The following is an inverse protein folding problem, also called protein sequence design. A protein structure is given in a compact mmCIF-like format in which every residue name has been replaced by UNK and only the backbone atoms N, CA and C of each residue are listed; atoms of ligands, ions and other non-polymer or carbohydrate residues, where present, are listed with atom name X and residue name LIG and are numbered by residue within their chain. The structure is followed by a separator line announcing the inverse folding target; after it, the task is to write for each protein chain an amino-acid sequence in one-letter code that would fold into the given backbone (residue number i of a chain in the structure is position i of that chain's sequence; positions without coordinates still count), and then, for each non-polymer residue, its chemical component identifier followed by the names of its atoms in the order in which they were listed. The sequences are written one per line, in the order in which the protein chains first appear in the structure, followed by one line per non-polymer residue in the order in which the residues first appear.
data_IF_929100584248
#
_entry.id   IF_929100584248
#
_cell.length_a   1.000
_cell.length_b   1.000
_cell.length_c   1.000
_cell.angle_alpha   90.00
_cell.angle_beta   90.00
_cell.angle_gamma   90.00
#
_symmetry.space_group_name_H-M   'P 1'
#
loop_
_entity.id
_entity.type
_entity.pdbx_description
1 polymer ?
#
# COMPACT_ATOMS: atom_id res chain seq x y z
N UNK A 1 14.48 14.55 -11.48
CA UNK A 1 15.27 13.51 -11.43
C UNK A 1 14.68 12.91 -9.82
N UNK A 2 14.26 11.74 -9.94
CA UNK A 2 13.22 10.71 -8.64
C UNK A 2 14.60 10.75 -7.51
N UNK A 3 14.12 11.54 -6.55
CA UNK A 3 15.40 11.49 -5.30
C UNK A 3 15.22 9.77 -5.08
N UNK A 4 16.45 9.92 -4.21
CA UNK A 4 16.84 8.48 -3.48
C UNK A 4 15.36 8.34 -2.64
N UNK A 5 15.30 9.59 -1.99
CA UNK A 5 13.87 9.66 -1.10
C UNK A 5 12.42 8.91 -2.01
N UNK A 6 12.55 9.51 -2.71
CA UNK A 6 11.11 9.01 -3.51
C UNK A 6 11.02 7.33 -3.80
N UNK A 7 12.41 7.09 -3.94
CA UNK A 7 12.32 5.54 -4.15
C UNK A 7 11.84 4.53 -3.23
N UNK A 8 12.20 5.19 -1.59
CA UNK A 8 11.70 4.08 -0.62
C UNK A 8 10.63 4.99 -0.45
N UNK A 9 9.82 5.56 -0.98
CA UNK A 9 8.01 5.70 -0.73
C UNK A 9 7.89 4.63 -1.56
N UNK A 10 8.03 4.33 -2.85
CA UNK A 10 7.82 3.30 -3.55
C UNK A 10 7.75 1.60 -2.60
N UNK A 11 9.01 1.63 -2.14
CA UNK A 11 9.27 0.38 -0.97
C UNK A 11 8.44 -0.02 0.35
N UNK A 12 8.09 1.03 0.39
CA UNK A 12 7.38 1.61 2.22
C UNK A 12 6.55 1.48 2.18
N UNK A 13 5.36 2.12 1.45
CA UNK A 13 4.21 2.39 1.09
C UNK A 13 3.43 1.22 0.50
N UNK A 14 4.36 0.63 -0.24
CA UNK A 14 4.11 -0.80 -1.05
C UNK A 14 3.95 -1.86 0.09
N UNK A 15 5.08 -1.92 0.23
CA UNK A 15 5.18 -3.01 1.77
C UNK A 15 3.91 -2.97 3.09
N UNK A 16 3.60 -1.87 3.47
CA UNK A 16 2.71 -1.32 4.10
C UNK A 16 0.94 -1.89 3.60
N UNK A 17 1.09 -1.53 2.25
CA UNK A 17 -0.41 -2.03 1.69
C UNK A 17 -0.06 -3.29 1.17
N UNK A 18 0.96 -4.18 1.38
CA UNK A 18 0.98 -5.86 1.19
C UNK A 18 0.37 -6.18 2.78
N UNK A 19 1.11 -5.37 3.83
CA UNK A 19 0.92 -6.31 5.25
C UNK A 19 -0.77 -5.78 5.78
N UNK A 20 -1.42 -4.69 5.06
CA UNK A 20 -2.53 -4.48 5.68
C UNK A 20 -3.20 -5.62 4.63
N UNK A 21 -3.27 -5.76 3.03
CA UNK A 21 -3.80 -6.96 2.33
C UNK A 21 -3.28 -8.16 2.88
N UNK A 22 -2.61 -8.87 3.32
CA UNK A 22 -2.61 -9.91 3.94
C UNK A 22 -3.26 -10.34 5.47
N UNK A 23 -3.38 -9.30 6.45
CA UNK A 23 -4.09 -9.57 7.36
C UNK A 23 -5.48 -9.18 6.95
N UNK A 24 -5.89 -8.58 6.41
CA UNK A 24 -7.52 -8.25 5.58
C UNK A 24 -8.19 -9.92 4.85
N UNK A 25 -7.25 -10.45 4.00
CA UNK A 25 -6.98 -12.01 3.48
C UNK A 25 -7.47 -12.69 4.92
N UNK A 26 -5.92 -12.80 5.68
CA UNK A 26 -6.40 -13.71 6.97
C UNK A 26 -7.77 -13.31 7.70
N UNK A 27 -8.02 -12.10 8.46
CA UNK A 27 -9.26 -11.85 8.40
C UNK A 27 -10.68 -12.86 7.89
N UNK A 28 -10.55 -12.27 6.56
CA UNK A 28 -11.33 -13.05 5.52
C UNK A 28 -11.79 -14.99 5.58
N UNK A 29 -10.29 -15.40 5.77
CA UNK A 29 -10.20 -16.75 5.76
C UNK A 29 -10.71 -17.30 7.38
N UNK A 30 -10.76 -16.39 8.44
CA UNK A 30 -11.03 -16.50 9.87
C UNK A 30 -13.10 -16.20 9.53
N UNK A 31 -13.81 -16.34 8.77
CA UNK A 31 -14.80 -15.93 8.77
C UNK A 31 -14.97 -14.23 8.61
N UNK A 32 -14.63 -13.06 8.70
CA UNK A 32 -14.68 -11.93 9.32
C UNK A 32 -15.12 -11.40 7.94
N UNK A 33 -16.38 -11.16 7.18
CA UNK A 33 -16.88 -10.41 6.45
C UNK A 33 -16.04 -9.23 5.66
N UNK A 34 -14.41 -9.47 5.37
CA UNK A 34 -14.14 -8.01 4.41
C UNK A 34 -14.64 -8.28 2.97
N UNK A 35 -15.41 -7.06 2.53
CA UNK A 35 -15.41 -6.98 1.02
C UNK A 35 -14.36 -6.14 0.36
N UNK A 36 -14.24 -6.87 -0.99
CA UNK A 36 -12.69 -6.51 -1.54
C UNK A 36 -11.61 -6.11 -1.02
N UNK A 37 -10.79 -7.15 -0.15
CA UNK A 37 -9.56 -7.04 0.64
C UNK A 37 -8.94 -6.22 0.03
N UNK A 38 -8.44 -6.38 -1.31
CA UNK A 38 -7.26 -5.61 -2.14
C UNK A 38 -7.84 -4.19 -2.42
N UNK A 39 -8.93 -3.42 -2.47
CA UNK A 39 -9.66 -1.99 -2.60
C UNK A 39 -9.21 -1.44 -0.98
N UNK A 40 -9.77 -2.54 -0.22
CA UNK A 40 -8.90 -1.51 1.20
C UNK A 40 -8.05 -1.77 1.57
N UNK A 41 -7.25 -2.03 1.25
CA UNK A 41 -5.55 -2.55 1.70
C UNK A 41 -5.08 -1.00 0.93
N UNK A 42 -5.39 -1.02 -0.28
CA UNK A 42 -4.81 0.61 -1.26
C UNK A 42 -5.32 1.64 -0.33
N UNK A 43 -6.74 1.79 0.04
CA UNK A 43 -7.25 2.98 0.62
C UNK A 43 -6.71 3.06 2.18
N UNK A 44 -7.05 1.65 2.33
CA UNK A 44 -5.84 2.36 4.06
C UNK A 44 -4.44 2.42 4.08
N UNK A 45 -3.59 1.78 3.03
CA UNK A 45 -2.29 2.32 2.77
C UNK A 45 -1.56 3.81 2.94
N UNK A 46 -2.81 4.66 1.45
CA UNK A 46 -2.92 5.53 1.10
C UNK A 46 -3.19 6.66 1.95
N UNK A 47 -4.12 6.15 3.04
CA UNK A 47 -4.24 7.15 4.01
C UNK A 47 -3.71 7.59 5.05
N UNK A 48 -3.02 6.04 5.29
CA UNK A 48 -1.61 6.15 5.95
C UNK A 48 -0.36 6.89 5.26
N UNK A 49 -0.13 6.63 4.18
CA UNK A 49 0.49 7.73 3.64
C UNK A 49 0.20 9.23 3.48
N UNK A 50 -1.10 9.70 3.70
CA UNK A 50 -1.44 10.74 3.74
C UNK A 50 -1.23 11.38 5.03
N UNK A 51 -1.76 10.79 6.20
CA UNK A 51 -1.01 11.19 7.69
C UNK A 51 0.61 11.40 7.44
N UNK A 52 1.71 10.33 7.56
CA UNK A 52 2.94 10.71 7.37
C UNK A 52 3.18 11.76 6.69
N UNK A 53 2.67 12.10 5.40
CA UNK A 53 2.90 13.34 4.89
C UNK A 53 2.16 14.36 5.65
N UNK A 54 1.41 14.51 6.29
CA UNK A 54 0.49 15.30 7.07
C UNK A 54 1.79 15.94 8.36
N UNK A 55 2.79 14.76 8.94
CA UNK A 55 3.40 15.13 9.92
C UNK A 55 4.31 15.34 9.88
N UNK A 56 4.53 15.81 8.23
CA UNK A 56 5.94 16.32 7.94
C UNK A 56 5.90 18.20 8.03
N UNK A 57 4.64 18.61 8.37
CA UNK A 57 4.01 19.64 8.63
C UNK A 57 4.45 20.25 9.65
N UNK A 58 4.45 19.25 10.61
CA UNK A 58 5.59 19.88 12.06
C UNK A 58 6.95 19.51 11.87
N UNK A 59 7.26 19.66 10.95
CA UNK A 59 9.11 18.91 10.77
C UNK A 59 9.20 19.88 10.20
N UNK A 60 10.10 20.81 10.72
CA UNK A 60 11.18 22.20 10.08
C UNK A 60 11.66 21.99 8.89
N UNK A 61 12.51 20.72 8.95
CA UNK A 61 13.53 20.11 8.03
C UNK A 61 12.79 19.64 6.52
N UNK A 62 11.40 19.43 6.83
CA UNK A 62 10.86 18.37 5.94
C UNK A 62 9.39 19.49 5.42
N UNK A 63 9.06 19.12 3.89
CA UNK A 63 8.28 19.82 2.80
C UNK A 63 7.12 19.24 2.66
N UNK A 64 5.78 19.36 2.99
CA UNK A 64 4.40 18.63 2.41
C UNK A 64 4.44 18.61 1.18
N UNK A 65 4.29 17.29 0.19
CA UNK A 65 4.20 17.16 -1.22
C UNK A 65 3.29 16.12 -1.33
N UNK A 66 2.60 17.20 -1.81
CA UNK A 66 1.34 16.44 -2.43
C UNK A 66 1.17 15.25 -3.60
N UNK A 67 2.30 15.37 -4.02
CA UNK A 67 3.25 14.63 -4.88
C UNK A 67 3.48 13.05 -4.04
N UNK A 68 4.33 13.18 -3.23
CA UNK A 68 4.44 12.29 -2.17
C UNK A 68 3.06 11.36 -1.91
N UNK A 69 2.08 11.77 -1.62
CA UNK A 69 1.09 11.16 -1.43
C UNK A 69 0.22 10.18 -2.73
N UNK A 70 0.42 10.98 -3.78
CA UNK A 70 -0.08 10.20 -5.30
C UNK A 70 1.17 9.04 -5.55
N UNK A 71 2.44 9.32 -5.20
CA UNK A 71 3.29 8.22 -5.18
C UNK A 71 2.94 7.06 -4.09
N UNK A 72 2.59 7.33 -2.96
CA UNK A 72 2.40 6.55 -1.56
C UNK A 72 1.06 5.59 -2.37
N UNK A 73 0.48 6.45 -2.92
CA UNK A 73 -1.08 5.83 -3.12
C UNK A 73 -0.82 4.84 -4.56
N UNK A 74 -0.25 4.98 -5.57
CA UNK A 74 0.17 4.38 -6.53
C UNK A 74 0.96 3.35 -6.19
N UNK A 75 1.84 3.49 -5.50
CA UNK A 75 3.13 2.34 -4.33
C UNK A 75 2.17 0.71 -4.14
N UNK A 76 1.13 1.46 -3.37
CA UNK A 76 -0.37 0.59 -2.34
C UNK A 76 -0.99 -0.28 -3.68
N UNK A 77 -1.06 0.46 -4.75
CA UNK A 77 -1.98 -0.05 -5.74
C UNK A 77 -1.07 -0.91 -6.59
N UNK A 78 0.14 -0.73 -7.13
CA UNK A 78 0.68 -1.66 -7.55
C UNK A 78 1.34 -2.74 -7.02
N UNK A 79 1.79 -2.38 -5.62
CA UNK A 79 2.31 -3.60 -4.73
C UNK A 79 1.05 -5.04 -4.60
N UNK A 80 -0.08 -4.31 -4.57
CA UNK A 80 -1.75 -5.26 -3.94
C UNK A 80 -2.05 -5.96 -5.33
N UNK A 81 -1.77 -5.25 -6.66
CA UNK A 81 -2.02 -5.87 -7.84
C UNK A 81 -1.51 -7.23 -8.14
N UNK A 82 0.03 -6.64 -8.11
CA UNK A 82 1.08 -7.56 -8.44
C UNK A 82 0.77 -9.00 -7.17
N UNK A 83 0.48 -8.58 -5.96
CA UNK A 83 0.58 -9.83 -5.03
C UNK A 83 -0.54 -10.64 -5.74
N UNK A 84 -2.30 -10.04 -6.12
CA UNK A 84 -3.31 -10.49 -6.09
C UNK A 84 -3.02 -11.61 -7.30
N UNK A 85 -2.34 -10.75 -8.61
CA UNK A 85 -1.99 -11.25 -9.61
C UNK A 85 -1.19 -12.98 -9.69
N UNK A 86 0.12 -12.44 -8.72
CA UNK A 86 0.98 -13.72 -8.94
C UNK A 86 0.49 -14.92 -7.54
N UNK A 87 -0.82 -14.41 -6.38
CA UNK A 87 -1.21 -15.46 -5.95
C UNK A 87 -2.33 -16.41 -6.97
N UNK A 88 -3.11 -15.13 -8.15
CA UNK A 88 -3.88 -16.03 -9.00
C UNK A 88 -3.25 -17.06 -9.86
N UNK A 89 -1.97 -16.69 -10.35
CA UNK A 89 -1.15 -17.76 -11.26
C UNK A 89 -1.00 -18.53 -10.53
N UNK A 90 -0.54 -18.43 -9.30
CA UNK A 90 0.34 -19.96 -8.26
C UNK A 90 -0.72 -20.59 -8.05
N UNK A 91 -2.12 -20.43 -8.00
CA UNK A 91 -3.71 -21.15 -7.74
C UNK A 91 -3.70 -22.18 -8.99
N UNK A 92 -3.70 -21.14 -10.54
CA UNK A 92 -3.84 -22.04 -11.50
C UNK A 92 -2.62 -22.92 -11.93
N UNK A 93 -1.54 -22.58 -11.27
CA UNK A 93 -0.39 -23.53 -11.70
C UNK A 93 -0.42 -24.96 -10.68
N UNK A 94 -1.49 -25.15 -9.55
CA UNK A 94 -1.56 -26.46 -8.47
C UNK A 94 -2.72 -27.04 -8.53
N UNK A 95 -3.39 -26.57 -9.97
CA UNK A 95 -4.63 -27.77 -10.30
C UNK A 95 -4.51 -28.11 -11.59
#
# INVERSE_FOLDING_TARGET
MVSPIERTHLLEYGVVALLIHEALLERSSNGIAVPMPAIVAVIAASVVGAIDESLQLAIPTRVFDPLDMLVNALSAAVAVTASTTLSRIRLARRG
#
